data_IF_948143399262
#
_entry.id   IF_948143399262
#
_cell.length_a   1.000
_cell.length_b   1.000
_cell.length_c   1.000
_cell.angle_alpha   90.00
_cell.angle_beta   90.00
_cell.angle_gamma   90.00
#
_symmetry.space_group_name_H-M   'P 1'
#
loop_
_entity.id
_entity.type
_entity.pdbx_description
1 polymer ?
#
# COMPACT_ATOMS: atom_id res chain seq x y z
N UNK A 1 27.29 2.98 7.24
CA UNK A 1 26.86 2.40 6.56
C UNK A 1 25.44 3.56 6.10
N UNK A 2 25.57 3.42 4.36
CA UNK A 2 24.34 4.25 4.02
C UNK A 2 22.96 3.37 4.21
N UNK A 3 21.99 4.07 4.61
CA UNK A 3 20.88 3.43 4.31
C UNK A 3 20.35 3.20 2.87
N UNK A 4 20.06 2.15 2.45
CA UNK A 4 19.55 2.13 0.87
C UNK A 4 17.94 2.59 0.54
N UNK A 5 17.48 3.91 0.21
CA UNK A 5 16.12 3.65 0.30
C UNK A 5 15.84 3.42 -1.43
N UNK A 6 14.68 2.87 -1.59
CA UNK A 6 13.97 2.40 -2.98
C UNK A 6 12.45 3.22 -2.64
N UNK A 7 12.42 3.45 -3.84
CA UNK A 7 10.94 4.12 -4.19
C UNK A 7 10.66 2.88 -5.41
N UNK A 8 9.48 2.51 -5.31
CA UNK A 8 8.54 1.23 -6.26
C UNK A 8 7.11 1.84 -6.70
N UNK A 9 6.42 1.99 -7.39
CA UNK A 9 5.55 1.70 -8.20
C UNK A 9 5.08 0.36 -8.25
N UNK A 10 3.74 0.54 -7.95
CA UNK A 10 2.72 -1.05 -8.13
C UNK A 10 1.16 -0.79 -8.09
N UNK A 11 0.91 -1.00 -9.47
CA UNK A 11 -0.57 -1.07 -9.77
C UNK A 11 -1.26 -2.29 -8.92
N UNK A 12 -2.41 -1.54 -8.59
CA UNK A 12 -3.60 -2.41 -7.78
C UNK A 12 -4.99 -2.89 -8.59
N UNK A 13 -6.16 -3.82 -8.46
CA UNK A 13 -6.83 -3.69 -9.04
C UNK A 13 -7.59 -2.79 -9.00
N UNK A 14 -8.90 -2.42 -10.05
CA UNK A 14 -9.82 -1.12 -9.94
C UNK A 14 -9.30 0.13 -10.05
N UNK A 15 -8.17 0.14 -10.77
CA UNK A 15 -8.00 1.86 -10.99
C UNK A 15 -6.49 2.07 -9.62
N UNK A 16 -7.06 1.04 -8.28
CA UNK A 16 -5.65 1.90 -7.55
C UNK A 16 -4.32 2.13 -7.74
N UNK A 17 -3.48 2.39 -6.99
CA UNK A 17 -1.90 2.18 -7.58
C UNK A 17 -1.36 2.70 -5.84
N UNK A 18 -0.08 2.17 -5.83
CA UNK A 18 0.46 2.32 -4.69
C UNK A 18 1.74 2.83 -4.83
N UNK A 19 2.83 4.18 -4.47
CA UNK A 19 3.94 4.34 -4.81
C UNK A 19 4.78 4.00 -3.08
N UNK A 20 5.61 3.81 -3.34
CA UNK A 20 6.38 3.33 -2.04
C UNK A 20 8.11 3.40 -1.70
N UNK A 21 7.75 4.12 -0.51
CA UNK A 21 9.13 4.22 0.14
C UNK A 21 9.63 3.36 0.66
N UNK A 22 10.51 2.49 0.77
CA UNK A 22 10.92 1.38 1.22
C UNK A 22 12.37 2.04 1.62
N UNK A 23 12.71 1.62 3.18
CA UNK A 23 13.81 1.70 3.96
C UNK A 23 14.47 0.52 4.55
N UNK A 24 16.12 0.24 3.77
CA UNK A 24 16.67 -1.03 4.95
C UNK A 24 17.36 -0.16 6.40
N UNK A 25 17.19 -0.72 6.91
CA UNK A 25 17.40 -0.44 8.18
C UNK A 25 18.93 -1.02 8.59
N UNK A 26 19.80 -0.72 9.69
CA UNK A 26 20.96 -1.30 9.92
C UNK A 26 20.81 -2.68 9.92
N UNK A 27 20.28 -3.26 10.69
CA UNK A 27 20.13 -5.00 11.09
C UNK A 27 19.23 -5.68 9.79
N UNK A 28 20.02 -5.20 8.11
CA UNK A 28 19.58 -5.41 6.97
C UNK A 28 18.05 -5.84 6.14
N UNK A 29 16.81 -5.68 7.57
CA UNK A 29 15.57 -5.60 6.91
C UNK A 29 14.63 -4.80 6.75
N UNK A 30 13.65 -4.55 6.20
CA UNK A 30 12.81 -3.83 5.30
C UNK A 30 12.05 -2.60 5.94
N UNK A 31 11.36 -2.12 5.84
CA UNK A 31 10.39 -0.90 6.81
C UNK A 31 9.95 0.08 5.85
N UNK A 32 8.92 0.67 5.53
CA UNK A 32 8.72 1.95 4.69
C UNK A 32 7.18 2.45 5.31
N UNK A 33 6.51 3.08 4.11
CA UNK A 33 5.45 3.57 3.41
C UNK A 33 5.25 3.60 2.32
N UNK A 34 3.66 3.55 2.01
CA UNK A 34 2.80 3.00 0.89
C UNK A 34 2.07 4.15 1.03
N UNK A 35 2.26 4.71 -0.21
CA UNK A 35 0.62 5.76 -0.86
C UNK A 35 0.12 4.91 -1.10
N UNK A 36 -1.49 5.34 -1.03
CA UNK A 36 -2.49 4.15 -1.80
C UNK A 36 -3.31 5.45 -2.36
N UNK A 37 -3.22 5.28 -3.87
CA UNK A 37 -3.88 6.07 -4.78
C UNK A 37 -5.31 5.34 -5.85
N UNK A 38 -6.38 6.12 -6.07
CA UNK A 38 -7.21 5.80 -6.53
C UNK A 38 -7.35 6.57 -7.75
N UNK A 39 -7.07 6.13 -8.86
CA UNK A 39 -7.21 6.93 -10.16
C UNK A 39 -6.37 8.34 -10.22
N UNK A 40 -5.08 7.99 -9.51
CA UNK A 40 -4.73 8.93 -9.40
C UNK A 40 -4.50 9.40 -8.22
N UNK A 41 -5.92 9.56 -7.37
CA UNK A 41 -6.16 10.52 -6.09
C UNK A 41 -5.95 10.15 -4.95
N UNK A 42 -5.00 10.41 -4.59
CA UNK A 42 -4.38 10.03 -2.91
C UNK A 42 -6.21 10.06 -1.75
N UNK A 43 -5.39 8.55 -1.05
CA UNK A 43 -6.74 8.06 -0.69
C UNK A 43 -6.44 7.32 0.79
N UNK A 44 -5.29 7.09 1.21
CA UNK A 44 -4.25 6.68 2.29
C UNK A 44 -2.76 6.18 2.33
N UNK A 45 -2.54 6.08 3.71
CA UNK A 45 -1.03 5.78 3.60
C UNK A 45 -1.25 4.58 4.63
N UNK A 46 -0.41 3.12 3.66
CA UNK A 46 -0.19 2.25 4.67
C UNK A 46 1.38 2.08 5.50
N UNK A 47 1.77 2.51 6.43
CA UNK A 47 2.86 1.84 7.21
C UNK A 47 2.89 0.43 6.87
N UNK A 48 4.19 -0.02 6.91
CA UNK A 48 4.67 -1.63 7.03
C UNK A 48 6.07 -1.42 7.82
N UNK A 49 5.57 -2.46 9.28
CA UNK A 49 6.80 -2.51 9.76
C UNK A 49 7.91 -3.32 9.10
N UNK A 50 9.14 -4.10 9.95
CA UNK A 50 10.38 -4.19 9.40
C UNK A 50 9.70 -5.63 8.68
N UNK A 51 10.17 -5.94 7.47
CA UNK A 51 10.57 -7.75 6.74
C UNK A 51 11.67 -7.82 6.72
N UNK A 52 11.68 -9.22 6.10
CA UNK A 52 13.16 -9.76 6.50
C UNK A 52 13.85 -9.24 4.61
N UNK A 53 12.93 -9.36 4.26
CA UNK A 53 13.77 -8.91 2.65
C UNK A 53 12.75 -7.85 1.98
N UNK A 54 13.63 -7.55 0.90
CA UNK A 54 12.49 -6.56 0.26
C UNK A 54 12.32 -7.10 -0.64
N UNK A 55 11.99 -8.10 -1.32
CA UNK A 55 10.74 -9.04 -1.82
C UNK A 55 9.30 -9.48 -0.75
N UNK A 56 10.07 -9.39 0.72
CA UNK A 56 8.93 -9.81 2.09
C UNK A 56 8.48 -8.30 2.15
N UNK A 57 8.80 -7.24 1.93
CA UNK A 57 8.24 -5.62 1.97
C UNK A 57 7.44 -5.50 0.54
N UNK A 58 7.74 -5.61 -0.56
CA UNK A 58 6.66 -5.47 -1.21
C UNK A 58 5.45 -6.85 -1.63
N UNK A 59 5.98 -7.62 -1.16
CA UNK A 59 4.62 -8.66 -0.72
C UNK A 59 3.73 -8.29 0.18
N UNK A 60 4.70 -7.65 1.49
CA UNK A 60 3.61 -7.07 2.40
C UNK A 60 2.73 -5.80 1.97
N UNK A 61 3.06 -5.23 1.30
CA UNK A 61 2.50 -4.02 0.26
C UNK A 61 1.38 -4.39 -0.34
N UNK A 62 1.86 -4.98 -1.27
CA UNK A 62 0.81 -5.59 -2.08
C UNK A 62 -0.68 -6.47 -1.45
N UNK A 63 -0.27 -7.12 -0.86
CA UNK A 63 -1.11 -7.98 0.28
C UNK A 63 -2.51 -6.63 0.86
N UNK A 64 -1.83 -5.69 1.87
CA UNK A 64 -1.91 -4.96 2.67
C UNK A 64 -2.77 -3.73 1.91
N UNK A 65 -2.26 -3.05 1.08
CA UNK A 65 -2.67 -2.43 -0.11
C UNK A 65 -4.34 -2.87 -0.85
N UNK A 66 -4.05 -4.26 -1.78
CA UNK A 66 -4.80 -4.68 -2.16
C UNK A 66 -6.31 -5.27 -1.04
N UNK A 67 -6.47 -5.27 0.08
CA UNK A 67 -6.88 -5.43 1.23
C UNK A 67 -7.18 -3.58 1.83
N UNK A 68 -7.09 -2.58 1.80
CA UNK A 68 -7.62 -1.52 1.80
C UNK A 68 -8.29 -1.21 0.63
N UNK A 69 -8.03 -1.80 -0.66
CA UNK A 69 -8.88 -1.52 -1.89
C UNK A 69 -9.60 -1.91 -1.64
N UNK A 70 -9.80 -3.11 -1.47
CA UNK A 70 -10.94 -3.60 -1.33
C UNK A 70 -12.35 -3.97 -0.27
N UNK A 71 -11.85 -3.24 0.98
CA UNK A 71 -12.37 -2.33 1.78
C UNK A 71 -13.56 -1.62 1.55
N UNK A 72 -12.64 -0.50 1.12
CA UNK A 72 -13.01 1.02 0.58
C UNK A 72 -14.07 0.57 -0.60
N UNK A 73 -13.90 -0.24 -1.72
CA UNK A 73 -15.06 -0.77 -2.71
C UNK A 73 -16.02 -0.89 -2.05
N UNK A 74 -15.96 -2.03 -1.08
CA UNK A 74 -17.22 -2.56 -0.59
C UNK A 74 -18.03 -1.59 0.37
N UNK A 75 -17.10 -0.44 1.23
CA UNK A 75 -17.92 0.48 1.92
C UNK A 75 -18.63 1.22 0.70
N UNK A 76 -18.06 1.72 -0.19
CA UNK A 76 -18.76 2.87 -1.07
C UNK A 76 -20.03 2.17 -1.69
N UNK A 77 -19.88 0.92 -2.13
CA UNK A 77 -21.14 0.07 -2.72
C UNK A 77 -21.80 -0.40 -1.75
N UNK A 78 -21.82 -0.32 -0.35
CA UNK A 78 -22.72 -0.70 0.91
C UNK A 78 -23.73 0.93 1.21
N UNK A 79 -22.85 2.20 0.79
CA UNK A 79 -23.33 3.71 0.91
C UNK A 79 -23.91 4.08 -0.09
N UNK A 80 -23.94 3.01 -1.13
CA UNK A 80 -24.86 3.54 -1.94
C UNK A 80 -26.19 3.11 -2.39
N UNK A 81 -26.10 1.49 -1.77
CA UNK A 81 -27.47 0.77 -1.41
C UNK A 81 -28.19 1.94 -0.38
N UNK A 82 -27.79 2.27 0.98
CA UNK A 82 -28.34 2.74 1.64
C UNK A 82 -29.26 4.26 1.45
N UNK A 83 -27.91 4.43 0.46
CA UNK A 83 -28.59 6.52 -0.72
C UNK A 83 -30.48 5.67 -1.36
N UNK A 84 -30.24 4.63 -1.51
CA UNK A 84 -31.40 4.16 -2.94
C UNK A 84 -32.44 3.69 -2.63
N UNK A 85 -32.63 3.15 -0.72
CA UNK A 85 -33.64 3.04 -0.51
C UNK A 85 -34.05 4.43 0.35
#
# INVERSE_FOLDING_TARGET
MSATQQHLFVELPDGWSSEIDIRQTTGGRYAGVAELSLRGLKRGVLVFMQQPSLDAAVARVRLRASQFARERLSLAEARAGVRAS
#
